data_IF_016930467273
#
_entry.id   IF_016930467273
#
_cell.length_a   1.000
_cell.length_b   1.000
_cell.length_c   1.000
_cell.angle_alpha   90.00
_cell.angle_beta   90.00
_cell.angle_gamma   90.00
#
_symmetry.space_group_name_H-M   'P 1'
#
loop_
_entity.id
_entity.type
_entity.pdbx_description
1 polymer ?
#
# COMPACT_ATOMS: atom_id res chain seq x y z
N UNK A 1 18.07 -35.00 6.25
CA UNK A 1 18.43 -34.21 7.42
C UNK A 1 19.37 -33.04 6.59
N UNK A 2 18.27 -31.83 6.79
CA UNK A 2 18.67 -30.90 6.51
C UNK A 2 19.56 -29.83 7.36
N UNK A 3 21.01 -29.97 6.88
CA UNK A 3 21.94 -29.33 7.89
C UNK A 3 22.08 -27.77 7.66
N UNK A 4 21.26 -27.08 9.15
CA UNK A 4 20.95 -26.00 8.83
C UNK A 4 22.75 -25.11 9.35
N UNK A 5 23.26 -24.60 8.35
CA UNK A 5 24.64 -24.14 8.48
C UNK A 5 24.86 -23.49 10.14
N UNK A 6 26.08 -23.89 10.65
CA UNK A 6 26.15 -22.94 11.63
C UNK A 6 26.55 -21.42 11.47
N UNK A 7 25.84 -20.73 12.37
CA UNK A 7 25.76 -19.29 11.98
C UNK A 7 27.07 -18.81 12.29
N UNK A 8 27.66 -18.14 11.09
CA UNK A 8 29.14 -17.59 10.89
C UNK A 8 29.40 -16.65 11.98
N UNK A 9 29.91 -16.70 13.42
CA UNK A 9 30.21 -15.80 14.30
C UNK A 9 31.47 -14.81 13.89
N UNK A 10 31.00 -13.16 13.38
CA UNK A 10 31.82 -12.20 13.12
C UNK A 10 31.37 -11.42 11.62
N UNK A 11 30.61 -12.01 11.22
CA UNK A 11 29.84 -11.43 9.87
C UNK A 11 29.03 -10.18 10.25
N UNK A 12 30.06 -8.78 9.91
CA UNK A 12 28.72 -7.68 10.13
C UNK A 12 27.83 -7.69 8.83
N UNK A 13 26.85 -7.84 8.79
CA UNK A 13 26.19 -7.67 8.05
C UNK A 13 25.69 -6.22 7.78
N UNK A 14 26.07 -5.36 6.70
CA UNK A 14 25.48 -4.03 6.49
C UNK A 14 24.21 -4.46 7.09
N UNK A 15 23.95 -3.41 7.98
CA UNK A 15 22.00 -3.04 8.23
C UNK A 15 21.87 -2.51 7.41
N UNK A 16 21.22 -2.70 6.32
CA UNK A 16 20.40 -2.52 5.32
C UNK A 16 19.17 -1.16 5.85
N UNK A 17 19.53 0.28 6.16
CA UNK A 17 18.80 0.96 7.11
C UNK A 17 18.18 1.85 5.79
N UNK A 18 18.40 1.53 4.56
CA UNK A 18 17.15 2.38 3.76
C UNK A 18 15.91 1.75 3.75
N UNK A 19 15.15 2.20 5.01
CA UNK A 19 13.68 2.40 5.08
C UNK A 19 12.93 2.87 3.80
N UNK A 20 12.41 2.08 3.18
CA UNK A 20 11.74 2.52 1.72
C UNK A 20 10.92 3.40 2.21
N UNK A 21 11.14 5.11 1.79
CA UNK A 21 10.07 5.97 2.27
C UNK A 21 8.84 5.68 1.67
N UNK A 22 7.84 5.80 2.85
CA UNK A 22 6.15 5.20 2.63
C UNK A 22 6.12 5.98 1.59
N UNK A 23 5.85 5.13 0.37
CA UNK A 23 5.29 6.45 -0.64
C UNK A 23 3.53 6.23 -0.41
N UNK A 24 3.33 7.66 0.64
CA UNK A 24 2.00 7.56 0.83
C UNK A 24 1.34 8.19 -0.08
N UNK A 25 -0.43 7.36 -1.19
CA UNK A 25 -0.71 8.00 -2.27
C UNK A 25 -2.09 8.55 -1.38
N UNK A 26 -2.39 9.22 -2.13
CA UNK A 26 -4.02 9.91 -1.79
C UNK A 26 -4.74 9.56 -2.29
N UNK A 27 -6.00 9.53 -2.08
CA UNK A 27 -7.59 9.31 -1.76
C UNK A 27 -7.81 10.59 -3.42
N UNK A 28 -8.32 9.83 -4.48
CA UNK A 28 -8.72 10.39 -5.67
C UNK A 28 -9.70 11.33 -5.71
N UNK A 29 -10.89 10.79 -4.62
CA UNK A 29 -12.02 11.10 -4.25
C UNK A 29 -11.81 13.11 -3.83
N UNK A 30 -11.25 12.53 -2.21
CA UNK A 30 -10.56 13.56 -1.95
C UNK A 30 -10.02 14.64 -2.57
N UNK A 31 -9.18 14.35 -3.43
CA UNK A 31 -8.25 15.43 -4.24
C UNK A 31 -9.35 16.25 -4.87
N UNK A 32 -10.04 15.33 -5.64
CA UNK A 32 -11.20 15.79 -6.14
C UNK A 32 -12.17 17.54 -5.58
N UNK A 33 -12.26 17.16 -3.86
CA UNK A 33 -13.00 17.56 -3.34
C UNK A 33 -12.37 18.64 -2.52
N UNK A 34 -10.94 18.45 -3.14
CA UNK A 34 -9.56 19.61 -2.47
C UNK A 34 -9.18 19.69 -1.28
N UNK A 35 -9.12 17.78 -0.83
CA UNK A 35 -8.62 17.26 0.99
C UNK A 35 -7.79 16.60 0.22
N UNK A 36 -6.48 16.14 1.03
CA UNK A 36 -5.73 15.74 0.83
C UNK A 36 -5.74 14.69 2.27
N UNK A 37 -6.26 13.49 1.88
CA UNK A 37 -6.33 12.54 2.95
C UNK A 37 -5.22 10.85 2.09
N UNK A 38 -4.64 10.37 2.65
CA UNK A 38 -3.92 8.99 2.54
C UNK A 38 -4.73 8.48 2.50
N UNK A 39 -4.10 7.82 0.98
CA UNK A 39 -5.39 6.59 0.60
C UNK A 39 -4.71 5.42 0.88
N UNK A 40 -5.87 4.61 1.73
CA UNK A 40 -5.43 2.97 2.64
C UNK A 40 -6.27 1.81 1.61
N UNK A 41 -6.63 2.49 0.71
CA UNK A 41 -7.50 0.74 -0.12
C UNK A 41 -7.01 1.54 -1.28
N UNK A 42 -7.47 0.61 -2.15
CA UNK A 42 -6.60 0.72 -3.84
C UNK A 42 -8.37 -0.22 -4.57
N UNK A 43 -9.10 0.35 -5.14
CA UNK A 43 -10.30 -0.18 -5.58
C UNK A 43 -9.73 -0.73 -6.96
N UNK A 44 -10.05 -2.25 -7.01
CA UNK A 44 -9.30 -3.15 -8.15
C UNK A 44 -10.47 -2.81 -9.22
N UNK A 45 -11.78 -2.45 -8.72
CA UNK A 45 -12.76 -2.56 -9.96
C UNK A 45 -12.75 -1.26 -10.63
N UNK A 46 -12.53 -0.06 -10.10
CA UNK A 46 -11.98 1.34 -10.67
C UNK A 46 -10.62 1.33 -11.14
N UNK A 47 -10.02 0.70 -11.04
CA UNK A 47 -8.57 0.24 -11.47
C UNK A 47 -8.81 -0.06 -12.83
N UNK A 48 -9.21 -0.95 -12.59
CA UNK A 48 -9.44 -1.91 -14.27
C UNK A 48 -10.56 -1.15 -15.65
N UNK A 49 -11.58 -0.26 -14.77
CA UNK A 49 -12.39 0.53 -15.40
C UNK A 49 -11.00 1.73 -16.08
N UNK A 50 -10.43 2.19 -15.32
CA UNK A 50 -9.78 3.63 -15.62
C UNK A 50 -8.18 2.68 -16.41
N UNK A 51 -8.28 1.68 -16.11
CA UNK A 51 -6.65 1.14 -16.37
C UNK A 51 -5.39 1.88 -15.39
N UNK A 52 -5.58 2.27 -14.32
CA UNK A 52 -4.76 3.12 -13.52
C UNK A 52 -4.64 2.89 -12.02
N UNK A 53 -4.04 2.47 -10.81
CA UNK A 53 -4.60 2.32 -9.43
C UNK A 53 -5.40 3.70 -9.31
N UNK A 54 -6.87 2.76 -8.74
CA UNK A 54 -7.39 4.10 -8.27
C UNK A 54 -7.45 3.98 -6.50
N UNK A 55 -6.55 4.91 -6.03
CA UNK A 55 -6.41 4.73 -4.24
C UNK A 55 -7.43 5.51 -3.58
N UNK A 56 -8.12 4.87 -3.01
CA UNK A 56 -9.66 5.44 -1.63
C UNK A 56 -9.03 5.40 -0.52
N UNK A 57 -9.47 6.29 0.01
CA UNK A 57 -9.17 6.76 1.33
C UNK A 57 -10.30 5.36 2.35
N UNK A 58 -10.61 5.57 4.25
CA UNK A 58 -11.17 4.42 4.72
C UNK A 58 -12.65 5.05 3.83
N UNK A 59 -13.13 6.15 4.19
CA UNK A 59 -14.13 6.79 4.38
C UNK A 59 -14.85 6.53 2.78
N UNK A 60 -14.15 7.14 1.99
CA UNK A 60 -14.48 6.57 0.39
C UNK A 60 -14.87 5.24 0.19
N UNK A 61 -13.93 4.25 0.85
CA UNK A 61 -14.36 2.83 0.48
C UNK A 61 -15.32 2.26 1.32
N UNK A 62 -15.87 2.57 2.07
CA UNK A 62 -17.09 2.54 2.74
C UNK A 62 -18.66 2.75 2.56
N UNK A 63 -18.25 4.22 1.75
CA UNK A 63 -18.97 4.84 1.34
C UNK A 63 -19.78 4.65 -0.18
N UNK A 64 -18.40 5.20 -0.99
CA UNK A 64 -18.95 5.01 -2.43
C UNK A 64 -18.48 3.84 -3.28
N UNK A 65 -17.59 3.07 -2.14
CA UNK A 65 -17.04 1.68 -2.57
C UNK A 65 -17.25 0.46 -2.08
N UNK A 66 -18.24 0.23 -1.21
CA UNK A 66 -18.59 -0.81 -0.54
C UNK A 66 -18.93 -1.84 -1.42
N UNK A 67 -19.51 -2.02 -2.56
CA UNK A 67 -19.60 -3.04 -3.09
C UNK A 67 -18.75 -3.53 -4.55
N UNK A 68 -17.39 -2.74 -4.45
CA UNK A 68 -16.44 -2.78 -5.38
C UNK A 68 -15.01 -3.63 -4.43
N UNK A 69 -14.26 -4.09 -4.90
CA UNK A 69 -13.53 -4.66 -4.77
C UNK A 69 -12.55 -4.26 -4.74
N UNK A 70 -11.65 -3.91 -3.16
CA UNK A 70 -10.66 -3.07 -2.39
C UNK A 70 -9.89 -3.50 -1.98
N UNK A 71 -8.70 -3.63 -1.94
CA UNK A 71 -7.14 -4.07 -1.67
C UNK A 71 -6.42 -3.30 -0.74
N UNK A 72 -6.06 -3.55 0.68
CA UNK A 72 -6.01 -2.43 1.50
C UNK A 72 -4.28 -2.14 1.00
N UNK A 73 -3.52 -0.61 1.21
CA UNK A 73 -2.24 -0.45 1.38
C UNK A 73 -1.64 -1.04 2.48
N UNK A 74 -0.68 -2.05 2.46
CA UNK A 74 0.43 -1.95 3.28
C UNK A 74 1.75 -1.37 3.48
N UNK A 75 2.14 -0.70 4.12
CA UNK A 75 3.10 0.51 3.79
C UNK A 75 4.58 -0.02 4.89
#
# INVERSE_FOLDING_TARGET
MEVIGLRERGVKYPRVVEQNKPRHRYCSDCKTEGKREIATWICLDCSNDKGRDVSVCAEHVASEHEEHYAEEIVY
#
